data_IF_988081890950
#
_entry.id   IF_988081890950
#
_cell.length_a   1.000
_cell.length_b   1.000
_cell.length_c   1.000
_cell.angle_alpha   90.00
_cell.angle_beta   90.00
_cell.angle_gamma   90.00
#
_symmetry.space_group_name_H-M   'P 1'
#
loop_
_entity.id
_entity.type
_entity.pdbx_description
1 polymer ?
#
# COMPACT_ATOMS: atom_id res chain seq x y z
N UNK A 1 -12.26 -14.37 -6.22
CA UNK A 1 -12.52 -15.61 -5.50
C UNK A 1 -12.56 -14.62 -4.09
N UNK A 2 -11.74 -13.90 -3.58
CA UNK A 2 -12.23 -13.29 -2.62
C UNK A 2 -13.22 -12.22 -2.33
N UNK A 3 -13.35 -11.88 -3.84
CA UNK A 3 -14.33 -10.32 -4.56
C UNK A 3 -15.45 -11.21 -4.85
N UNK A 4 -15.75 -12.62 -4.85
CA UNK A 4 -16.45 -13.11 -5.54
C UNK A 4 -18.08 -13.09 -5.12
N UNK A 5 -19.31 -12.74 -5.57
CA UNK A 5 -20.80 -12.40 -5.13
C UNK A 5 -20.54 -11.27 -4.11
N UNK A 6 -19.50 -10.19 -4.02
CA UNK A 6 -19.32 -9.18 -3.37
C UNK A 6 -19.65 -8.07 -3.98
N UNK A 7 -20.94 -6.88 -3.92
CA UNK A 7 -20.97 -6.00 -4.63
C UNK A 7 -19.98 -5.40 -4.34
N UNK A 8 -19.04 -4.46 -5.48
CA UNK A 8 -18.28 -3.73 -5.70
C UNK A 8 -18.53 -2.45 -6.25
N UNK A 9 -19.22 -1.49 -5.03
CA UNK A 9 -19.71 0.21 -6.05
C UNK A 9 -18.76 0.94 -6.57
N UNK A 10 -19.06 1.61 -7.70
CA UNK A 10 -17.78 2.35 -8.47
C UNK A 10 -17.91 3.90 -7.61
N UNK A 11 -19.12 4.16 -6.73
CA UNK A 11 -18.88 5.77 -5.50
C UNK A 11 -19.37 5.23 -4.59
N UNK A 12 -18.90 5.85 -3.72
CA UNK A 12 -19.14 5.64 -2.33
C UNK A 12 -20.12 7.08 -1.61
N UNK A 13 -21.09 6.83 -1.48
CA UNK A 13 -21.86 8.16 -1.03
C UNK A 13 -21.85 7.91 0.64
N UNK A 14 -22.50 9.50 1.30
CA UNK A 14 -21.83 9.72 2.70
C UNK A 14 -22.37 8.97 3.10
N UNK A 15 -23.66 8.18 3.09
CA UNK A 15 -24.42 6.89 4.23
C UNK A 15 -23.58 6.11 4.01
N UNK A 16 -22.45 5.76 3.38
CA UNK A 16 -21.33 4.76 3.10
C UNK A 16 -20.35 4.64 4.11
N UNK A 17 -19.87 5.76 4.21
CA UNK A 17 -19.32 6.50 4.79
C UNK A 17 -19.78 7.09 6.33
N UNK A 18 -19.05 5.99 7.27
CA UNK A 18 -19.62 6.81 8.87
C UNK A 18 -18.40 8.18 9.29
N UNK A 19 -19.28 8.75 10.38
CA UNK A 19 -18.40 9.92 10.59
C UNK A 19 -16.79 10.09 10.58
N UNK A 20 -16.68 10.89 9.98
CA UNK A 20 -14.65 11.37 10.48
C UNK A 20 -14.69 10.73 9.12
N UNK A 21 -14.11 10.54 8.14
CA UNK A 21 -13.78 9.34 7.94
C UNK A 21 -12.19 9.34 7.39
N UNK A 22 -11.75 8.72 7.46
CA UNK A 22 -10.02 8.63 6.98
C UNK A 22 -9.53 8.12 5.52
N UNK A 23 -8.98 8.36 4.81
CA UNK A 23 -8.23 8.05 3.19
C UNK A 23 -6.66 7.89 3.67
N UNK A 24 -6.44 6.86 3.06
CA UNK A 24 -4.96 5.98 3.35
C UNK A 24 -4.33 5.96 1.58
N UNK A 25 -3.47 6.37 1.24
CA UNK A 25 -2.81 6.62 -0.05
C UNK A 25 -1.86 5.92 -0.25
N UNK A 26 -1.64 4.85 -0.92
CA UNK A 26 -0.25 4.65 -1.64
C UNK A 26 0.39 5.36 -2.76
N UNK A 27 0.95 6.19 -1.45
CA UNK A 27 1.96 7.15 -2.34
C UNK A 27 2.40 6.78 -3.74
N UNK A 28 3.32 5.38 -3.85
CA UNK A 28 4.55 5.35 -4.42
C UNK A 28 3.64 4.85 -5.87
N UNK A 29 2.27 4.47 -6.01
CA UNK A 29 1.08 4.25 -6.91
C UNK A 29 0.78 5.06 -7.63
N UNK A 30 0.19 6.41 -6.76
CA UNK A 30 0.14 7.63 -6.76
C UNK A 30 1.08 8.39 -8.05
N UNK A 31 2.09 8.45 -7.31
CA UNK A 31 3.33 8.91 -8.08
C UNK A 31 3.55 8.23 -9.75
N UNK A 32 3.57 7.06 -9.58
CA UNK A 32 3.03 6.11 -10.84
C UNK A 32 2.31 6.51 -11.82
N UNK A 33 0.85 6.52 -10.99
CA UNK A 33 -0.23 7.16 -11.40
C UNK A 33 -0.04 8.30 -12.35
N UNK A 34 0.72 9.02 -11.45
CA UNK A 34 0.68 10.84 -12.06
C UNK A 34 1.54 11.04 -13.12
N UNK A 35 2.72 9.76 -12.91
CA UNK A 35 3.68 10.13 -14.05
C UNK A 35 4.78 11.59 -14.24
N UNK A 36 4.53 12.41 -14.89
CA UNK A 36 5.13 13.29 -15.69
C UNK A 36 3.64 13.90 -16.37
N UNK A 37 3.35 15.36 -15.37
CA UNK A 37 2.43 16.35 -16.10
C UNK A 37 2.97 16.66 -17.36
N UNK A 38 1.90 16.91 -18.18
CA UNK A 38 2.43 17.66 -19.45
C UNK A 38 2.52 19.37 -19.34
N UNK A 39 1.57 19.72 -18.41
CA UNK A 39 1.99 21.44 -17.93
C UNK A 39 3.44 21.35 -17.26
N UNK A 40 3.82 19.97 -16.42
CA UNK A 40 4.99 20.51 -15.17
C UNK A 40 6.66 21.24 -15.85
N UNK A 41 7.04 21.48 -15.56
CA UNK A 41 8.01 22.14 -15.85
C UNK A 41 9.39 21.97 -14.62
N UNK A 42 8.96 21.82 -14.01
CA UNK A 42 9.66 21.90 -12.41
C UNK A 42 9.31 21.06 -11.33
N UNK A 43 9.92 20.23 -10.47
CA UNK A 43 9.83 18.76 -9.04
C UNK A 43 8.78 20.04 -8.34
N UNK A 44 8.70 21.30 -8.38
CA UNK A 44 7.85 22.21 -7.46
C UNK A 44 6.46 21.96 -8.66
N UNK A 45 6.43 22.45 -9.35
CA UNK A 45 5.59 22.04 -10.44
C UNK A 45 4.61 20.61 -10.50
N UNK A 46 5.37 19.72 -10.90
CA UNK A 46 4.98 18.13 -10.21
C UNK A 46 4.19 18.38 -8.79
N UNK A 47 5.10 18.61 -7.48
CA UNK A 47 4.53 18.52 -6.14
C UNK A 47 3.44 19.11 -5.92
N UNK A 48 2.86 19.96 -6.74
CA UNK A 48 1.56 21.34 -7.16
C UNK A 48 0.80 20.06 -7.54
N UNK A 49 0.96 19.66 -8.51
CA UNK A 49 -0.10 18.28 -8.94
C UNK A 49 0.35 17.23 -8.26
N UNK A 50 0.46 16.71 -7.44
CA UNK A 50 0.72 15.78 -6.36
C UNK A 50 -0.16 16.22 -5.59
N UNK A 51 0.15 17.50 -4.81
CA UNK A 51 -0.52 18.01 -3.80
C UNK A 51 -1.97 17.86 -3.90
N UNK A 52 -2.57 18.77 -5.26
CA UNK A 52 -3.94 18.87 -5.62
C UNK A 52 -4.79 17.59 -6.02
N UNK A 53 -3.46 15.97 -6.54
CA UNK A 53 -4.46 15.13 -6.25
C UNK A 53 -4.99 14.70 -5.32
N UNK A 54 -4.08 14.54 -4.33
CA UNK A 54 -4.00 13.82 -2.86
C UNK A 54 -5.68 14.72 -2.14
N UNK A 55 -5.51 16.26 -2.66
CA UNK A 55 -6.76 16.92 -1.54
C UNK A 55 -7.88 16.86 -2.59
N UNK A 56 -7.83 16.26 -3.90
CA UNK A 56 -8.87 16.43 -4.69
C UNK A 56 -9.92 14.98 -4.11
N UNK A 57 -8.72 13.94 -4.17
CA UNK A 57 -8.86 12.63 -4.04
C UNK A 57 -9.52 12.45 -2.58
N UNK A 58 -8.91 13.24 -1.61
CA UNK A 58 -9.46 13.58 -0.27
C UNK A 58 -10.54 14.46 0.52
N UNK A 59 -11.04 15.12 -1.02
CA UNK A 59 -12.34 15.88 -0.64
C UNK A 59 -13.03 16.03 0.35
N UNK A 60 -13.94 14.50 1.02
CA UNK A 60 -14.52 14.11 1.78
C UNK A 60 -13.98 14.04 3.19
N UNK A 61 -12.18 13.67 2.65
CA UNK A 61 -11.53 13.11 4.11
C UNK A 61 -11.04 14.19 5.17
N UNK A 62 -11.40 14.56 5.97
CA UNK A 62 -11.01 15.21 7.08
C UNK A 62 -9.87 14.78 7.13
N UNK A 63 -8.92 13.39 7.24
CA UNK A 63 -7.51 12.76 7.49
C UNK A 63 -7.47 12.05 6.40
N UNK A 64 -6.42 12.34 5.59
CA UNK A 64 -5.34 11.95 4.81
C UNK A 64 -4.19 11.51 4.86
N UNK A 65 -4.03 9.92 4.86
CA UNK A 65 -2.59 9.27 4.98
C UNK A 65 -2.06 9.20 3.92
N UNK A 66 -0.84 9.36 3.60
CA UNK A 66 0.00 9.20 2.47
C UNK A 66 1.11 8.22 2.60
N UNK A 67 1.71 6.94 2.07
CA UNK A 67 2.95 6.40 2.42
C UNK A 67 3.28 5.75 1.43
N UNK A 68 4.64 5.86 1.57
CA UNK A 68 5.92 5.56 0.50
C UNK A 68 6.74 4.30 0.66
N UNK A 69 7.52 3.48 -0.34
CA UNK A 69 7.93 2.46 0.14
C UNK A 69 9.70 3.56 0.51
N UNK A 70 10.35 2.81 1.18
CA UNK A 70 11.91 2.36 1.45
C UNK A 70 12.91 2.12 0.16
N UNK A 71 13.63 2.75 0.39
CA UNK A 71 14.67 2.16 -1.16
C UNK A 71 15.96 1.76 0.17
N UNK A 72 16.29 0.98 0.35
CA UNK A 72 17.45 0.66 1.00
C UNK A 72 18.19 -0.03 -0.05
N UNK A 73 19.69 -0.12 -0.15
CA UNK A 73 20.44 -0.74 -1.05
C UNK A 73 20.84 -1.65 -0.93
N UNK A 74 20.59 -2.51 0.05
CA UNK A 74 20.51 -3.75 0.22
C UNK A 74 19.24 -4.92 0.46
N UNK A 75 18.49 -4.27 0.05
CA UNK A 75 16.87 -4.97 0.26
C UNK A 75 17.22 -6.56 -0.77
N UNK A 76 16.12 -6.97 0.05
CA UNK A 76 15.63 -8.40 -0.75
C UNK A 76 14.90 -8.25 -2.09
N UNK A 77 14.09 -7.06 -2.23
CA UNK A 77 13.76 -6.76 -3.35
C UNK A 77 14.64 -6.31 -4.47
N UNK A 78 15.90 -6.19 -4.21
CA UNK A 78 16.96 -5.36 -5.06
C UNK A 78 17.29 -6.35 -6.50
N UNK A 79 16.71 -7.60 -6.43
CA UNK A 79 16.80 -8.57 -7.61
C UNK A 79 15.80 -8.51 -8.35
N UNK A 80 14.48 -8.41 -7.77
CA UNK A 80 12.90 -8.36 -8.48
C UNK A 80 12.90 -6.93 -8.83
N UNK A 81 13.47 -5.85 -8.49
CA UNK A 81 13.73 -3.89 -9.06
C UNK A 81 14.66 -4.40 -10.23
N UNK A 82 15.73 -4.96 -10.14
CA UNK A 82 16.54 -4.82 -11.13
C UNK A 82 15.51 -5.52 -12.35
N UNK A 83 15.31 -6.36 -12.68
CA UNK A 83 14.19 -7.61 -13.28
C UNK A 83 13.05 -6.67 -13.82
N UNK A 84 12.61 -5.72 -13.50
CA UNK A 84 11.15 -4.64 -13.51
C UNK A 84 12.14 -3.09 -14.65
N UNK A 85 13.31 -3.23 -14.05
CA UNK A 85 13.85 -1.96 -14.55
C UNK A 85 14.60 -2.35 -16.14
N UNK A 86 14.71 -3.74 -16.45
CA UNK A 86 14.99 -4.44 -18.03
C UNK A 86 14.50 -3.10 -18.78
N UNK A 87 15.05 -2.47 -19.72
CA UNK A 87 14.97 -1.57 -20.58
C UNK A 87 15.29 0.10 -19.95
N UNK A 88 15.04 0.27 -19.18
CA UNK A 88 15.46 1.87 -19.07
C UNK A 88 16.69 1.63 -18.37
N UNK A 89 17.42 2.78 -19.43
CA UNK A 89 18.70 3.14 -18.56
C UNK A 89 18.36 4.35 -16.73
N UNK A 90 18.93 3.89 -15.79
CA UNK A 90 18.40 4.46 -14.51
C UNK A 90 19.39 5.72 -14.73
N UNK A 91 18.87 6.56 -14.32
CA UNK A 91 19.91 7.89 -14.53
C UNK A 91 19.70 9.09 -13.29
N UNK A 92 20.64 8.98 -11.68
CA UNK A 92 20.68 9.52 -11.21
C UNK A 92 20.45 11.02 -11.04
N UNK A 93 19.55 11.84 -10.58
CA UNK A 93 19.09 13.16 -10.75
C UNK A 93 18.24 13.35 -9.17
N UNK A 94 19.76 14.31 -8.26
CA UNK A 94 18.47 14.47 -6.84
C UNK A 94 17.64 15.36 -7.03
N UNK A 95 16.86 15.24 -5.95
CA UNK A 95 15.59 16.16 -5.90
C UNK A 95 15.82 17.08 -4.81
N UNK A 96 16.49 18.23 -5.02
CA UNK A 96 16.72 19.38 -4.00
C UNK A 96 15.82 20.39 -3.44
N UNK A 97 15.43 20.80 -4.95
CA UNK A 97 14.38 22.01 -4.46
C UNK A 97 13.45 22.06 -5.63
N UNK A 98 12.27 22.55 -5.54
CA UNK A 98 11.16 23.50 -6.25
C UNK A 98 11.39 23.68 -7.43
N UNK A 99 12.49 24.81 -7.87
CA UNK A 99 12.69 25.58 -9.14
C UNK A 99 13.38 24.01 -9.64
N UNK A 100 14.12 22.60 -9.69
CA UNK A 100 15.24 22.10 -10.51
C UNK A 100 14.05 21.56 -11.69
N UNK A 101 14.72 21.58 -12.68
CA UNK A 101 13.92 21.18 -13.78
C UNK A 101 13.33 19.93 -13.97
N UNK A 102 12.19 19.20 -14.29
CA UNK A 102 12.05 18.03 -14.43
C UNK A 102 13.05 17.02 -15.63
N UNK A 103 13.20 15.43 -15.34
CA UNK A 103 13.83 14.93 -15.93
C UNK A 103 13.18 14.88 -17.90
N UNK A 104 14.20 14.87 -18.51
CA UNK A 104 13.23 15.18 -20.04
C UNK A 104 12.74 13.40 -19.95
N UNK A 105 13.79 12.58 -19.46
CA UNK A 105 13.25 11.33 -19.91
C UNK A 105 12.93 10.70 -18.76
N UNK A 106 11.87 11.01 -18.33
CA UNK A 106 10.78 10.47 -16.84
C UNK A 106 11.42 9.04 -16.43
N UNK A 107 10.97 8.43 -18.05
CA UNK A 107 11.26 6.14 -16.93
C UNK A 107 12.21 6.16 -16.54
N UNK A 108 13.84 7.06 -17.25
CA UNK A 108 14.65 6.70 -16.47
C UNK A 108 15.40 7.20 -15.39
N UNK A 109 14.56 8.02 -14.63
CA UNK A 109 14.96 8.78 -13.84
C UNK A 109 14.20 8.18 -12.68
N UNK A 110 12.76 7.57 -12.76
CA UNK A 110 11.90 6.92 -11.81
C UNK A 110 12.81 5.02 -12.16
N UNK A 111 13.09 4.64 -12.66
CA UNK A 111 13.74 3.36 -12.47
C UNK A 111 15.10 4.14 -11.29
N UNK A 112 15.35 4.92 -11.19
CA UNK A 112 16.68 5.02 -10.22
C UNK A 112 16.34 4.79 -8.51
N UNK A 113 16.41 4.04 -7.64
CA UNK A 113 16.22 3.83 -6.36
C UNK A 113 16.00 5.19 -5.91
N UNK A 114 17.40 5.58 -5.86
CA UNK A 114 17.65 6.62 -4.81
C UNK A 114 16.99 8.03 -5.61
N UNK A 115 16.53 8.09 -6.95
CA UNK A 115 15.50 9.44 -7.06
C UNK A 115 14.16 9.14 -6.77
N UNK A 116 13.44 7.70 -7.01
CA UNK A 116 12.49 7.63 -5.99
C UNK A 116 12.23 7.61 -4.21
N UNK A 117 13.66 7.77 -3.68
CA UNK A 117 13.92 7.78 -2.37
C UNK A 117 13.59 9.76 -2.64
N UNK A 118 14.24 10.36 -2.82
CA UNK A 118 14.57 11.96 -2.96
C UNK A 118 12.99 12.72 -3.52
N UNK A 119 12.70 11.74 -4.50
CA UNK A 119 11.23 12.30 -5.16
C UNK A 119 9.83 12.19 -3.81
N UNK A 120 10.12 10.72 -3.25
CA UNK A 120 8.95 10.53 -1.91
C UNK A 120 9.24 11.29 -0.82
N UNK A 121 10.92 11.64 -0.89
CA UNK A 121 10.93 12.73 0.35
C UNK A 121 10.78 13.98 0.20
N UNK A 122 10.52 14.32 -0.55
CA UNK A 122 10.20 16.36 -1.57
C UNK A 122 8.50 16.22 -1.25
N UNK A 123 7.92 15.63 -1.90
CA UNK A 123 6.77 15.32 -1.89
C UNK A 123 6.25 15.40 -0.38
N UNK A 124 6.83 14.59 0.30
CA UNK A 124 6.13 14.11 1.94
C UNK A 124 6.17 15.45 2.42
N UNK A 125 7.19 16.09 2.53
CA UNK A 125 7.31 17.50 3.17
C UNK A 125 6.31 18.61 2.42
N UNK A 126 6.29 18.61 0.42
CA UNK A 126 5.32 19.35 0.09
C UNK A 126 4.02 19.13 1.02
N UNK A 127 3.65 17.98 1.47
CA UNK A 127 2.00 17.55 1.52
C UNK A 127 1.70 18.02 2.97
N UNK A 128 2.71 18.16 3.73
CA UNK A 128 3.08 18.07 5.68
C UNK A 128 2.79 20.00 5.02
N UNK A 129 3.26 20.58 4.74
CA UNK A 129 3.76 22.55 4.01
C UNK A 129 2.63 23.10 3.78
N UNK A 130 1.81 21.96 2.41
CA UNK A 130 0.87 22.51 1.99
C UNK A 130 -0.97 22.14 2.56
N UNK A 131 -0.81 21.75 3.49
CA UNK A 131 -2.24 20.82 4.57
C UNK A 131 -2.59 22.13 4.30
N UNK A 132 -3.75 22.41 3.68
CA UNK A 132 -5.47 23.36 4.44
C UNK A 132 -4.96 23.11 5.93
N UNK A 133 -5.91 24.01 6.33
CA UNK A 133 -5.99 24.05 7.47
C UNK A 133 -6.94 23.33 8.31
N UNK A 134 -8.16 23.05 7.10
CA UNK A 134 -9.44 22.08 7.70
C UNK A 134 -9.19 20.86 7.04
N UNK A 135 -7.80 20.37 6.72
CA UNK A 135 -7.38 18.93 6.73
C UNK A 135 -6.15 18.52 7.45
N UNK A 136 -6.35 17.49 8.27
CA UNK A 136 -4.79 16.60 9.03
C UNK A 136 -4.44 15.82 7.52
N UNK A 137 -3.26 15.72 7.39
CA UNK A 137 -2.08 15.21 6.41
C UNK A 137 -1.09 14.51 7.24
N UNK A 138 -1.12 13.05 6.86
CA UNK A 138 0.20 12.32 7.63
C UNK A 138 0.87 11.74 6.48
N UNK A 139 2.11 12.10 6.77
CA UNK A 139 3.28 11.37 5.64
C UNK A 139 3.78 10.49 6.18
N UNK A 140 4.41 9.15 5.64
CA UNK A 140 5.10 7.93 5.71
C UNK A 140 6.00 7.63 5.07
N UNK A 141 7.22 6.83 5.52
CA UNK A 141 7.93 6.47 4.02
C UNK A 141 9.00 6.95 3.44
N UNK A 142 8.35 8.17 3.21
CA UNK A 142 9.19 9.53 2.35
C UNK A 142 10.81 9.59 2.90
N UNK A 143 10.78 9.95 4.55
CA UNK A 143 11.57 10.44 5.26
C UNK A 143 13.04 9.68 5.13
N UNK A 144 14.07 10.94 5.52
CA UNK A 144 15.36 10.46 5.66
C UNK A 144 15.79 9.10 6.38
N UNK A 145 14.64 9.40 7.52
CA UNK A 145 14.36 8.01 9.06
C UNK A 145 13.88 7.38 8.16
N UNK A 146 13.50 6.37 8.87
CA UNK A 146 12.87 4.93 8.26
C UNK A 146 11.76 4.62 9.16
N UNK A 147 11.87 5.34 10.54
CA UNK A 147 10.53 5.02 11.16
C UNK A 147 9.69 6.34 10.94
N UNK A 148 10.21 7.51 11.32
CA UNK A 148 9.59 9.01 11.06
C UNK A 148 8.37 8.99 10.29
N UNK A 149 7.25 9.33 10.84
CA UNK A 149 6.02 9.78 10.21
C UNK A 149 5.79 11.36 10.81
N UNK A 150 5.26 12.17 9.60
CA UNK A 150 4.96 13.58 10.01
C UNK A 150 4.08 13.88 9.89
N UNK A 151 2.87 15.00 10.60
CA UNK A 151 2.01 14.98 10.43
C UNK A 151 1.69 16.65 10.53
N UNK A 152 0.69 17.53 9.44
CA UNK A 152 0.41 18.82 8.97
C UNK A 152 -0.15 19.32 10.53
N UNK A 153 -0.82 18.36 11.33
CA UNK A 153 -1.47 18.50 12.79
C UNK A 153 -0.50 18.07 13.79
N UNK A 154 -0.13 18.97 14.52
CA UNK A 154 0.85 18.27 15.98
C UNK A 154 0.09 17.65 16.88
N UNK A 155 -1.52 17.65 16.88
CA UNK A 155 -2.23 16.95 17.79
C UNK A 155 -1.96 15.28 17.44
N UNK A 156 -1.45 14.76 16.03
CA UNK A 156 -1.83 13.79 15.81
C UNK A 156 -0.34 13.01 16.48
N UNK A 157 -0.86 11.70 17.30
CA UNK A 157 0.10 10.44 17.78
C UNK A 157 0.43 10.26 16.47
N UNK A 158 1.98 10.79 16.40
CA UNK A 158 3.01 9.73 15.19
C UNK A 158 3.18 9.04 15.74
N UNK A 159 3.94 8.61 17.29
CA UNK A 159 4.69 8.02 17.14
C UNK A 159 4.15 6.10 17.12
N UNK A 160 2.79 6.31 17.68
CA UNK A 160 2.19 5.24 17.09
C UNK A 160 1.97 4.69 15.60
N UNK A 161 2.55 5.21 14.93
CA UNK A 161 2.55 5.02 13.52
C UNK A 161 3.62 4.95 12.81
N UNK A 162 4.73 5.09 13.85
CA UNK A 162 6.18 4.71 13.54
C UNK A 162 6.47 3.04 12.99
N UNK A 163 7.59 3.32 11.97
CA UNK A 163 7.53 1.57 11.47
C UNK A 163 8.75 1.63 10.61
N UNK A 164 9.85 0.37 10.66
CA UNK A 164 11.16 -0.04 9.89
C UNK A 164 10.62 -0.64 9.31
N UNK A 165 9.08 -0.35 8.51
CA UNK A 165 8.59 -1.50 6.88
C UNK A 165 9.01 -1.02 5.91
N UNK A 166 9.83 -1.37 4.85
CA UNK A 166 10.18 -1.37 3.74
C UNK A 166 9.08 -1.06 2.82
N UNK A 167 8.14 -1.22 2.96
CA UNK A 167 6.96 -1.19 1.82
C UNK A 167 5.94 0.14 1.94
N UNK A 168 5.11 0.60 1.28
CA UNK A 168 4.03 1.03 1.15
C UNK A 168 3.17 0.08 2.19
N UNK A 169 3.06 -0.95 1.26
CA UNK A 169 1.85 -1.83 1.67
C UNK A 169 1.38 -2.11 3.00
N UNK A 170 2.35 -2.69 4.01
CA UNK A 170 2.41 -3.07 5.43
C UNK A 170 2.05 -1.94 5.97
N UNK A 171 2.60 -0.70 5.52
CA UNK A 171 2.89 0.67 6.31
C UNK A 171 1.00 1.22 6.01
N UNK A 172 0.82 1.09 4.88
CA UNK A 172 -1.10 1.10 4.85
C UNK A 172 -1.53 -0.16 5.68
N UNK A 173 -1.47 -0.86 5.84
CA UNK A 173 -2.26 -1.47 7.38
C UNK A 173 -1.42 -1.24 8.06
N UNK A 174 -0.72 -0.68 8.69
CA UNK A 174 -0.37 -0.47 9.90
C UNK A 174 -1.38 0.82 10.45
N UNK A 175 -1.37 1.21 9.67
CA UNK A 175 -2.02 3.13 9.66
C UNK A 175 -3.42 2.55 9.67
N UNK A 176 -4.29 1.54 8.97
CA UNK A 176 -5.27 1.21 9.30
C UNK A 176 -5.85 0.92 10.82
N UNK A 177 -4.96 -0.21 11.22
CA UNK A 177 -5.24 -0.91 12.11
C UNK A 177 -4.65 0.30 13.43
N UNK A 178 -4.06 1.21 13.38
CA UNK A 178 -3.58 2.51 14.15
C UNK A 178 -4.67 3.33 14.27
N UNK A 179 -5.75 3.24 13.05
CA UNK A 179 -6.60 4.20 13.37
C UNK A 179 -7.98 4.15 13.88
N UNK A 180 -8.06 5.26 14.06
CA UNK A 180 -9.74 5.74 15.12
C UNK A 180 -11.07 5.46 14.20
N UNK A 181 -10.74 6.23 13.04
CA UNK A 181 -11.89 6.13 11.80
C UNK A 181 -12.73 4.98 11.88
N UNK A 182 -13.81 5.51 11.90
CA UNK A 182 -15.36 3.84 12.02
C UNK A 182 -15.11 4.31 10.11
N UNK A 183 -14.83 4.67 9.47
CA UNK A 183 -14.42 4.15 8.41
C UNK A 183 -13.39 4.75 7.57
N UNK A 184 -13.02 3.90 6.81
CA UNK A 184 -11.43 4.25 6.12
C UNK A 184 -11.51 3.85 4.89
N UNK A 185 -10.77 4.75 3.79
CA UNK A 185 -10.68 4.14 2.19
C UNK A 185 -9.28 4.14 2.24
N UNK A 186 -9.14 2.72 1.83
CA UNK A 186 -7.67 2.54 1.16
C UNK A 186 -7.50 2.70 -0.32
N UNK A 187 -6.95 3.85 -0.73
CA UNK A 187 -6.60 3.85 -2.36
C UNK A 187 -5.33 3.63 -2.90
N UNK A 188 -5.17 2.31 -2.94
CA UNK A 188 -3.90 1.36 -3.93
C UNK A 188 -4.02 0.50 -4.80
N UNK A 189 -3.07 0.27 -5.55
CA UNK A 189 -3.70 0.00 -6.68
C UNK A 189 -2.99 -1.87 -6.70
N UNK A 190 -2.08 -2.41 -5.58
CA UNK A 190 -2.00 -3.65 -5.14
C UNK A 190 -2.66 -4.34 -4.68
N UNK A 191 -2.55 -5.38 -5.03
CA UNK A 191 -3.56 -6.80 -4.49
C UNK A 191 -2.70 -7.12 -3.14
N UNK A 192 -1.99 -7.24 -2.92
CA UNK A 192 -0.81 -7.17 -1.63
C UNK A 192 -2.09 -7.02 -0.76
N UNK A 193 -2.21 -5.36 -0.65
CA UNK A 193 -2.72 -4.53 -0.01
C UNK A 193 -4.07 -4.98 0.53
N UNK A 194 -4.89 -5.61 -0.29
CA UNK A 194 -6.10 -6.54 -0.21
C UNK A 194 -5.98 -7.42 0.65
N UNK A 195 -4.89 -8.35 0.39
CA UNK A 195 -4.48 -9.55 0.89
C UNK A 195 -4.39 -9.04 2.47
N UNK A 196 -3.62 -8.76 2.74
CA UNK A 196 -3.13 -7.97 4.27
C UNK A 196 -4.39 -7.10 4.76
N UNK A 197 -5.00 -6.32 4.29
CA UNK A 197 -6.50 -5.55 4.84
C UNK A 197 -7.37 -6.53 5.20
N UNK A 198 -7.31 -8.25 4.86
CA UNK A 198 -8.04 -8.88 5.10
C UNK A 198 -7.82 -9.80 6.23
N UNK A 199 -5.90 -10.08 6.09
CA UNK A 199 -5.99 -11.05 7.11
C UNK A 199 -5.54 -10.37 8.36
N UNK A 200 -5.39 -8.77 8.32
CA UNK A 200 -5.03 -8.40 10.12
C UNK A 200 -6.87 -7.49 10.19
N UNK A 201 -7.50 -7.46 9.56
CA UNK A 201 -9.26 -7.09 9.76
C UNK A 201 -9.12 -7.06 11.07
N UNK A 202 -8.90 -8.09 12.00
CA UNK A 202 -9.61 -8.68 13.46
C UNK A 202 -8.64 -7.60 13.97
N UNK A 203 -7.53 -7.35 13.38
CA UNK A 203 -6.92 -5.99 14.58
C UNK A 203 -7.54 -4.86 14.70
N UNK A 204 -8.64 -4.40 13.51
CA UNK A 204 -8.99 -2.96 13.57
C UNK A 204 -10.17 -2.66 14.12
N UNK A 205 -10.36 -1.35 15.54
CA UNK A 205 -11.50 -1.23 16.01
C UNK A 205 -12.77 -1.31 15.21
N UNK A 206 -13.18 -1.79 14.04
CA UNK A 206 -14.78 -1.62 13.62
C UNK A 206 -14.91 -1.07 12.42
N UNK A 207 -13.69 -0.59 11.72
CA UNK A 207 -14.08 0.12 10.45
C UNK A 207 -14.63 -0.81 9.66
N UNK A 208 -16.07 0.24 8.43
CA UNK A 208 -16.02 -0.37 7.63
C UNK A 208 -14.61 0.57 6.64
N UNK A 209 -14.10 -0.66 5.93
CA UNK A 209 -12.58 -0.69 5.25
C UNK A 209 -13.24 -0.83 3.85
N UNK A 210 -13.07 0.16 2.66
CA UNK A 210 -13.22 -0.26 1.38
C UNK A 210 -11.63 -0.32 0.57
N UNK A 211 -11.74 -0.81 -0.11
CA UNK A 211 -10.04 -0.69 -1.18
C UNK A 211 -10.94 -0.11 -2.33
N UNK A 212 -10.20 0.85 -2.32
CA UNK A 212 -10.44 1.59 -4.19
C UNK A 212 -9.52 1.12 -4.92
N UNK A 213 -9.89 0.51 -5.96
CA UNK A 213 -9.39 -0.28 -7.04
C UNK A 213 -9.65 0.16 -8.24
N UNK A 214 -8.65 -0.39 -9.36
CA UNK A 214 -9.58 0.11 -10.74
C UNK A 214 -8.41 0.86 -11.56
N UNK A 215 -8.68 1.66 -12.44
CA UNK A 215 -8.51 2.96 -12.94
C UNK A 215 -9.92 4.10 -13.31
N UNK A 216 -9.59 5.53 -13.42
CA UNK A 216 -10.39 5.78 -13.35
C UNK A 216 -11.82 5.70 -14.06
N UNK A 217 -11.50 5.14 -15.16
CA UNK A 217 -12.87 4.78 -15.86
C UNK A 217 -13.46 3.11 -15.59
N UNK A 218 -12.42 2.25 -14.36
CA UNK A 218 -13.25 0.88 -14.20
C UNK A 218 -12.74 0.99 -12.60
N UNK A 219 -13.48 1.99 -11.90
CA UNK A 219 -12.94 2.25 -10.54
C UNK A 219 -14.01 1.30 -9.84
N UNK A 220 -13.69 0.65 -8.47
CA UNK A 220 -14.14 -0.10 -7.55
C UNK A 220 -14.15 0.17 -6.57
N UNK A 221 -14.83 -0.10 -5.44
CA UNK A 221 -14.70 -0.03 -4.12
C UNK A 221 -15.03 -1.29 -3.39
N UNK A 222 -13.69 -2.07 -3.05
CA UNK A 222 -13.83 -3.55 -2.39
C UNK A 222 -13.94 -3.81 -0.78
N UNK A 223 -15.22 -3.82 -0.43
CA UNK A 223 -15.80 -3.80 0.64
C UNK A 223 -14.68 -4.97 1.58
N UNK A 224 -13.68 -4.54 2.11
CA UNK A 224 -13.25 -5.50 3.19
C UNK A 224 -13.71 -6.11 4.00
N UNK A 225 -14.79 -5.27 4.71
CA UNK A 225 -15.84 -5.98 6.05
C UNK A 225 -16.28 -7.22 5.76
N UNK A 226 -16.99 -6.70 4.51
CA UNK A 226 -17.81 -7.88 3.44
C UNK A 226 -17.70 -9.00 3.37
N UNK A 227 -16.08 -8.86 3.10
CA UNK A 227 -15.38 -10.00 2.24
C UNK A 227 -15.27 -10.76 3.70
N UNK A 228 -14.64 -10.34 4.82
CA UNK A 228 -14.60 -10.81 5.97
C UNK A 228 -15.53 -11.46 6.55
N UNK A 229 -17.04 -10.90 7.20
CA UNK A 229 -18.09 -11.56 6.84
C UNK A 229 -18.45 -12.61 6.17
N UNK A 230 -18.30 -12.02 4.38
CA UNK A 230 -18.68 -13.76 3.76
C UNK A 230 -17.88 -14.71 4.12
N UNK A 231 -16.72 -14.51 4.21
CA UNK A 231 -15.50 -15.96 5.00
C UNK A 231 -16.05 -16.16 5.27
N UNK A 232 -16.38 -16.10 7.32
CA UNK A 232 -16.43 -16.56 8.17
C UNK A 232 -15.48 -17.25 8.83
N UNK A 233 -14.39 -16.79 8.26
CA UNK A 233 -13.01 -17.85 9.14
C UNK A 233 -12.74 -16.90 10.55
N UNK A 234 -11.77 -17.84 11.11
CA UNK A 234 -11.50 -17.19 12.52
C UNK A 234 -10.58 -16.38 12.22
N UNK A 235 -9.90 -14.79 13.18
CA UNK A 235 -8.65 -14.05 13.05
C UNK A 235 -7.54 -15.10 12.58
N UNK A 236 -7.19 -16.54 13.15
CA UNK A 236 -5.92 -17.31 12.71
C UNK A 236 -5.95 -18.09 11.78
N UNK A 237 -6.91 -17.96 10.74
CA UNK A 237 -6.91 -18.65 9.47
C UNK A 237 -6.62 -17.18 8.50
N UNK A 238 -7.19 -16.24 8.43
CA UNK A 238 -7.25 -15.06 8.22
C UNK A 238 -5.88 -14.20 8.06
N UNK A 239 -5.37 -14.41 9.53
CA UNK A 239 -3.64 -14.15 9.46
C UNK A 239 -2.44 -15.38 8.37
N UNK A 240 -3.15 -16.65 8.12
CA UNK A 240 -2.88 -17.29 7.07
C UNK A 240 -2.78 -16.96 5.12
N UNK A 241 -3.79 -15.74 5.36
CA UNK A 241 -3.56 -15.72 3.65
C UNK A 241 -2.21 -14.64 3.21
N UNK A 242 -1.57 -14.34 3.80
CA UNK A 242 -0.33 -13.94 3.06
C UNK A 242 0.48 -15.15 2.71
N UNK A 243 0.25 -15.92 3.38
CA UNK A 243 1.49 -17.30 3.50
C UNK A 243 1.14 -18.22 2.15
N UNK A 244 -0.53 -18.20 2.05
CA UNK A 244 -1.33 -18.95 1.23
C UNK A 244 -1.11 -18.34 -0.33
N UNK A 245 -0.89 -16.67 -0.18
CA UNK A 245 -0.54 -16.02 -1.78
C UNK A 245 0.13 -16.21 -1.45
N UNK A 246 1.46 -15.77 -1.13
CA UNK A 246 2.79 -16.39 -1.57
C UNK A 246 3.29 -17.34 -2.11
N UNK A 247 2.70 -18.28 -1.54
CA UNK A 247 2.69 -19.51 -2.20
C UNK A 247 2.36 -19.63 -3.72
N UNK A 248 0.64 -19.12 -3.60
CA UNK A 248 -0.17 -19.46 -4.62
C UNK A 248 0.22 -18.52 -5.76
N UNK A 249 1.28 -17.31 -5.51
CA UNK A 249 1.31 -16.18 -6.70
C UNK A 249 1.11 -14.99 -5.79
N UNK A 250 1.96 -14.52 -6.14
CA UNK A 250 2.07 -12.56 -5.45
C UNK A 250 2.52 -11.68 -6.32
N UNK A 251 2.80 -10.67 -6.03
CA UNK A 251 3.17 -9.63 -7.09
C UNK A 251 4.90 -9.93 -7.12
N UNK A 252 5.47 -10.51 -5.95
CA UNK A 252 6.90 -11.14 -5.33
C UNK A 252 7.20 -12.14 -5.85
N UNK A 253 6.12 -13.46 -6.24
CA UNK A 253 6.53 -14.70 -5.95
C UNK A 253 5.64 -15.05 -7.17
N UNK A 254 6.40 -16.06 -7.74
CA UNK A 254 5.49 -17.04 -9.08
C UNK A 254 4.65 -18.22 -8.42
N UNK A 255 3.61 -18.84 -8.86
CA UNK A 255 3.22 -19.60 -8.30
C UNK A 255 3.69 -20.78 -8.61
N UNK A 256 3.38 -22.03 -7.65
CA UNK A 256 4.45 -23.45 -8.18
C UNK A 256 3.22 -24.19 -9.14
N UNK A 257 3.85 -24.77 -9.91
CA UNK A 257 3.35 -24.99 -11.42
C UNK A 257 2.19 -26.05 -11.34
N UNK A 258 1.00 -25.60 -11.58
CA UNK A 258 -0.26 -26.17 -10.54
C UNK A 258 -0.80 -25.82 -9.84
N UNK A 259 -0.39 -25.04 -9.09
CA UNK A 259 -0.92 -24.80 -7.72
C UNK A 259 -0.98 -22.97 -7.42
N UNK A 260 -2.02 -22.52 -8.17
CA UNK A 260 -2.77 -21.18 -8.28
C UNK A 260 -3.57 -20.82 -6.85
N UNK A 261 -4.19 -19.94 -7.03
CA UNK A 261 -5.14 -19.59 -6.06
C UNK A 261 -6.49 -20.17 -6.65
N UNK A 262 -6.80 -21.19 -7.77
CA UNK A 262 -7.10 -22.72 -7.66
C UNK A 262 -7.14 -23.24 -6.30
N UNK A 263 -6.40 -23.27 -5.65
CA UNK A 263 -5.95 -24.24 -4.48
C UNK A 263 -6.66 -23.92 -3.13
N UNK A 264 -7.53 -22.87 -3.44
CA UNK A 264 -8.63 -22.00 -2.04
C UNK A 264 -9.22 -23.24 -1.53
N UNK A 265 -9.63 -24.39 -1.93
CA UNK A 265 -10.56 -25.18 -0.96
C UNK A 265 -9.66 -25.87 -0.22
N UNK A 266 -8.44 -26.27 -0.73
CA UNK A 266 -7.31 -26.98 -0.27
C UNK A 266 -7.16 -25.91 1.16
N UNK A 267 -6.93 -24.89 0.70
CA UNK A 267 -6.46 -24.02 1.87
C UNK A 267 -7.37 -24.22 3.32
N UNK A 268 -8.98 -23.94 2.84
CA UNK A 268 -10.18 -24.10 3.48
C UNK A 268 -9.76 -24.93 4.38
N UNK A 269 -9.44 -26.02 3.60
CA UNK A 269 -9.92 -27.45 5.09
C UNK A 269 -7.70 -27.71 5.37
N UNK A 270 -7.08 -26.96 4.59
CA UNK A 270 -5.98 -27.86 5.41
C UNK A 270 -5.22 -26.73 5.53
N UNK A 271 -5.36 -25.16 5.95
CA UNK A 271 -4.77 -23.94 6.24
C UNK A 271 -3.37 -24.35 7.37
N UNK A 272 -4.11 -25.45 8.53
CA UNK A 272 -3.08 -25.59 9.40
C UNK A 272 -1.75 -26.27 8.94
N UNK A 273 -1.64 -26.54 7.92
CA UNK A 273 -0.06 -26.93 7.27
C UNK A 273 0.51 -25.65 6.78
N UNK A 274 -0.08 -24.11 6.78
CA UNK A 274 0.78 -22.96 6.53
C UNK A 274 1.04 -21.81 7.62
N UNK A 275 0.89 -22.83 9.05
CA UNK A 275 1.09 -22.40 10.35
C UNK A 275 2.39 -22.34 10.38
N UNK A 276 2.77 -21.07 11.09
CA UNK A 276 4.08 -20.57 11.22
C UNK A 276 5.09 -20.38 9.95
N UNK A 277 5.00 -20.19 8.34
CA UNK A 277 4.84 -19.88 7.61
C UNK A 277 5.12 -18.18 7.74
N UNK A 278 5.83 -17.58 7.80
CA UNK A 278 6.36 -16.13 7.63
C UNK A 278 6.48 -15.52 9.12
N UNK A 279 6.66 -16.62 10.35
CA UNK A 279 6.25 -16.38 11.54
C UNK A 279 7.82 -15.43 12.50
N UNK A 280 8.98 -16.04 11.65
CA UNK A 280 10.45 -15.27 11.34
C UNK A 280 11.35 -15.57 10.72
N UNK A 281 12.79 -15.00 11.06
CA UNK A 281 13.40 -15.28 9.89
C UNK A 281 14.37 -16.71 9.36
N UNK A 282 14.18 -17.54 10.02
CA UNK A 282 14.22 -19.05 9.17
C UNK A 282 13.12 -20.07 9.70
N UNK A 283 12.92 -20.94 8.40
CA UNK A 283 12.32 -21.58 8.36
C UNK A 283 12.30 -22.99 8.82
N UNK A 284 11.46 -23.73 9.72
CA UNK A 284 11.84 -24.89 10.58
C UNK A 284 11.58 -25.96 9.37
N UNK A 285 12.33 -26.77 9.26
CA UNK A 285 12.11 -28.25 8.69
C UNK A 285 10.66 -28.63 8.36
N UNK A 286 10.33 -28.55 9.91
CA UNK A 286 8.58 -28.58 10.18
C UNK A 286 7.76 -27.99 9.24
N UNK A 287 8.18 -26.90 9.41
CA UNK A 287 7.48 -25.45 8.46
C UNK A 287 7.63 -25.84 6.80
N UNK A 288 8.64 -26.43 6.40
CA UNK A 288 8.99 -26.43 5.48
C UNK A 288 8.25 -27.84 4.87
N UNK A 289 8.24 -28.77 5.34
CA UNK A 289 7.76 -30.32 5.58
C UNK A 289 6.03 -29.75 5.32
N UNK A 290 5.80 -29.08 6.30
CA UNK A 290 4.22 -28.47 6.01
C UNK A 290 3.24 -28.17 5.02
N UNK A 291 4.50 -26.90 4.36
CA UNK A 291 4.43 -26.09 3.37
C UNK A 291 4.40 -27.30 1.98
N UNK A 292 4.97 -28.08 2.26
CA UNK A 292 5.48 -29.15 0.80
C UNK A 292 3.60 -30.08 0.84
N UNK A 293 3.20 -30.66 1.95
CA UNK A 293 2.08 -31.35 2.19
C UNK A 293 0.97 -30.67 1.78
N UNK A 294 1.35 -29.54 1.87
CA UNK A 294 0.21 -28.37 1.19
C UNK A 294 -0.91 -28.75 -0.24
N UNK A 295 1.08 -29.15 -0.85
CA UNK A 295 0.56 -28.91 -2.36
C UNK A 295 1.21 -30.71 -2.87
N UNK A 296 1.27 -31.34 -2.23
CA UNK A 296 1.29 -32.90 -2.58
C UNK A 296 0.29 -33.49 -2.68
#
# INVERSE_FOLDING_TARGET
>A
MLTADIPCPIHLEARDLQDEPMLVIDGQALVIAIGKPQAAKTFGDLADVFVETVLQSGAQFQRIDVLFDRYHKHSIKSGTRKRRGRGSVAIRRPVESRDLPLPAKWQNFIAHEDNKADLARFISQQLILRAPANKTIVAAGGFSDDERVEASDSTIDTDSLEAKHEEADTRVVLHCIRSRAASIVVSARDTDILVLLIAYFHMMPWPKIWMKAGTAKKRKYIPVHAIVEQLQMEAQVLKLLPSFHALTGSDSTLYIAGHSKMCWDVFVEHNHLLKGLGEGPELSDHTIWDAEVFFC
#
